data_IF_015435975902
#
_entry.id   IF_015435975902
#
_cell.length_a   1.000
_cell.length_b   1.000
_cell.length_c   1.000
_cell.angle_alpha   90.00
_cell.angle_beta   90.00
_cell.angle_gamma   90.00
#
_symmetry.space_group_name_H-M   'P 1'
#
loop_
_entity.id
_entity.type
_entity.pdbx_description
1 polymer ?
#
# COMPACT_ATOMS: atom_id res chain seq x y z
N UNK A 1 28.73 8.07 -46.20
CA UNK A 1 29.04 6.76 -46.60
C UNK A 1 29.73 6.32 -45.27
N UNK A 2 29.07 5.15 -44.45
CA UNK A 2 29.35 3.73 -44.08
C UNK A 2 30.54 3.62 -43.54
N UNK A 3 30.83 3.00 -42.69
CA UNK A 3 30.43 2.41 -41.35
C UNK A 3 31.35 2.20 -40.26
N UNK A 4 30.69 1.83 -38.83
CA UNK A 4 30.11 0.93 -38.28
C UNK A 4 31.45 0.02 -37.66
N UNK A 5 31.35 0.68 -36.06
CA UNK A 5 31.61 -0.59 -35.71
C UNK A 5 31.22 -0.52 -33.68
N UNK A 6 30.06 -1.49 -33.50
CA UNK A 6 29.25 -1.52 -32.71
C UNK A 6 30.25 -2.01 -31.62
N UNK A 7 30.09 -1.23 -30.13
CA UNK A 7 30.50 -2.25 -28.92
C UNK A 7 29.31 -2.05 -27.90
N UNK A 8 28.94 -3.25 -28.16
CA UNK A 8 27.83 -3.28 -26.96
C UNK A 8 28.86 -4.04 -25.89
N UNK A 9 28.51 -3.40 -24.90
CA UNK A 9 28.83 -3.55 -23.60
C UNK A 9 27.62 -4.28 -22.75
N UNK A 10 27.72 -5.30 -23.38
CA UNK A 10 26.75 -6.60 -22.12
C UNK A 10 27.73 -6.32 -20.57
N UNK A 11 26.92 -5.32 -19.75
CA UNK A 11 27.21 -5.52 -18.02
C UNK A 11 26.39 -6.32 -17.74
N UNK A 12 26.81 -7.72 -17.77
CA UNK A 12 26.02 -8.56 -16.53
C UNK A 12 26.77 -8.72 -15.16
N UNK A 13 26.09 -8.02 -14.78
CA UNK A 13 26.26 -8.05 -13.13
C UNK A 13 25.77 -9.15 -12.62
N UNK A 14 26.51 -10.46 -12.69
CA UNK A 14 26.57 -10.99 -12.13
C UNK A 14 26.45 -10.90 -10.41
N UNK A 15 25.50 -10.68 -10.14
CA UNK A 15 25.42 -10.79 -8.43
C UNK A 15 26.08 -12.65 -8.25
N UNK A 16 27.13 -12.69 -8.04
CA UNK A 16 28.08 -13.72 -7.39
C UNK A 16 29.11 -12.82 -6.37
N UNK A 17 27.75 -12.39 -4.90
CA UNK A 17 28.13 -11.93 -3.74
C UNK A 17 27.77 -12.73 -2.85
N UNK A 18 28.04 -14.00 -2.32
CA UNK A 18 28.52 -14.60 -1.33
C UNK A 18 28.03 -13.42 -0.51
N UNK A 19 26.76 -12.86 0.10
CA UNK A 19 25.96 -11.98 1.54
C UNK A 19 26.20 -13.52 2.06
N UNK A 20 26.53 -13.16 3.08
CA UNK A 20 26.54 -13.69 4.49
C UNK A 20 24.97 -13.41 4.64
N UNK A 21 23.76 -14.16 4.55
CA UNK A 21 22.94 -14.37 5.02
C UNK A 21 23.36 -14.22 6.78
N UNK A 22 23.07 -12.78 7.36
CA UNK A 22 23.33 -12.78 8.37
C UNK A 22 22.22 -13.55 8.67
N UNK A 23 22.63 -14.57 10.07
CA UNK A 23 21.89 -15.48 10.29
C UNK A 23 20.81 -14.71 11.28
N UNK A 24 19.62 -14.47 10.82
CA UNK A 24 18.46 -13.93 11.09
C UNK A 24 18.28 -14.00 12.52
N UNK A 25 18.41 -13.52 13.60
CA UNK A 25 18.22 -13.75 15.13
C UNK A 25 16.97 -14.17 15.18
N UNK A 26 17.08 -16.11 15.03
CA UNK A 26 16.11 -16.77 14.85
C UNK A 26 14.28 -16.39 16.15
N UNK A 27 13.45 -15.73 15.55
CA UNK A 27 12.05 -15.11 16.22
C UNK A 27 11.98 -16.31 17.34
N UNK A 28 11.49 -15.98 18.10
CA UNK A 28 10.97 -17.07 19.21
C UNK A 28 9.89 -17.55 18.72
N UNK A 29 9.03 -18.62 19.08
CA UNK A 29 7.58 -19.02 18.89
C UNK A 29 6.88 -17.89 19.07
N UNK A 30 6.18 -17.69 18.28
CA UNK A 30 4.73 -16.79 17.74
C UNK A 30 3.36 -16.97 18.61
N UNK A 31 3.09 -16.68 18.90
CA UNK A 31 1.45 -16.56 19.97
C UNK A 31 0.56 -15.47 19.33
N UNK A 32 -0.20 -16.33 18.50
CA UNK A 32 -1.50 -15.39 17.84
C UNK A 32 -2.92 -15.57 19.28
N UNK A 33 -3.33 -14.38 19.34
CA UNK A 33 -4.47 -14.17 20.72
C UNK A 33 -5.49 -13.02 19.36
N UNK A 34 -6.97 -13.50 19.50
CA UNK A 34 -7.87 -12.61 18.78
C UNK A 34 -7.97 -11.69 20.31
N UNK A 35 -8.02 -10.11 20.12
CA UNK A 35 -8.34 -9.73 21.02
C UNK A 35 -9.49 -8.87 21.38
N UNK A 36 -10.23 -8.81 19.55
CA UNK A 36 -11.94 -8.09 19.71
C UNK A 36 -12.58 -8.43 17.93
N UNK A 37 -13.67 -9.20 18.10
CA UNK A 37 -14.20 -8.96 17.40
C UNK A 37 -14.84 -7.91 16.77
N UNK A 38 -14.54 -7.33 15.09
CA UNK A 38 -15.12 -5.78 15.34
C UNK A 38 -16.63 -6.23 13.88
N UNK A 39 -16.13 -7.48 13.46
CA UNK A 39 -18.18 -7.76 13.09
C UNK A 39 -17.62 -6.88 11.59
N UNK A 40 -19.21 -6.67 10.89
CA UNK A 40 -19.36 -5.68 9.94
C UNK A 40 -19.50 -6.80 8.78
N UNK A 41 -19.68 -6.33 7.44
CA UNK A 41 -19.43 -6.82 6.29
C UNK A 41 -18.56 -7.85 5.65
N UNK A 42 -17.44 -7.65 5.99
CA UNK A 42 -16.38 -8.86 6.26
C UNK A 42 -15.59 -9.35 7.42
N UNK A 43 -16.47 -9.49 8.22
CA UNK A 43 -15.95 -10.35 9.56
C UNK A 43 -14.74 -10.14 10.14
N UNK A 44 -14.48 -8.73 10.06
CA UNK A 44 -13.30 -8.27 11.06
C UNK A 44 -12.95 -8.78 12.01
N UNK A 45 -11.81 -9.20 12.23
CA UNK A 45 -11.43 -9.11 14.01
C UNK A 45 -9.84 -8.57 13.86
N UNK A 46 -9.59 -8.17 15.32
CA UNK A 46 -8.06 -7.63 15.93
C UNK A 46 -7.43 -8.78 16.39
N UNK A 47 -6.36 -8.72 15.89
CA UNK A 47 -5.15 -10.17 16.54
C UNK A 47 -4.22 -9.30 16.71
N UNK A 48 -3.66 -9.95 17.88
CA UNK A 48 -2.21 -9.83 18.62
C UNK A 48 -1.00 -11.00 18.25
N UNK A 49 -0.08 -10.83 17.68
CA UNK A 49 0.65 -12.04 17.20
C UNK A 49 1.88 -11.62 18.53
N UNK A 50 2.85 -11.95 19.20
CA UNK A 50 3.47 -11.91 20.10
C UNK A 50 4.74 -12.86 19.76
N UNK A 51 5.96 -11.88 19.76
CA UNK A 51 7.07 -13.20 19.43
C UNK A 51 8.18 -12.36 20.28
N UNK A 52 9.96 -13.59 20.68
CA UNK A 52 10.77 -12.64 20.86
C UNK A 52 11.13 -12.07 19.72
N UNK A 53 11.90 -10.80 19.13
CA UNK A 53 13.02 -10.60 18.66
C UNK A 53 14.15 -9.84 19.15
N UNK A 54 15.40 -10.42 18.76
CA UNK A 54 16.70 -9.94 19.71
C UNK A 54 17.08 -10.21 21.24
N UNK A 55 16.04 -11.15 21.41
CA UNK A 55 15.90 -11.06 23.36
C UNK A 55 14.63 -10.11 23.73
N UNK A 56 14.05 -8.99 23.10
CA UNK A 56 13.13 -8.29 23.18
C UNK A 56 11.82 -8.81 22.95
N UNK A 57 10.56 -8.57 23.90
CA UNK A 57 9.59 -8.90 23.93
C UNK A 57 8.83 -8.02 22.35
N UNK A 58 8.42 -8.72 21.24
CA UNK A 58 7.31 -7.97 20.16
C UNK A 58 6.23 -8.44 20.32
N UNK A 59 5.13 -7.23 19.77
CA UNK A 59 4.07 -7.34 19.76
C UNK A 59 3.51 -6.64 18.35
N UNK A 60 3.07 -7.62 17.34
CA UNK A 60 2.37 -6.23 16.48
C UNK A 60 0.78 -6.94 16.57
N UNK A 61 -0.03 -5.85 16.69
CA UNK A 61 -1.54 -6.23 16.21
C UNK A 61 -1.97 -6.37 14.77
N UNK A 62 -2.23 -6.98 14.25
CA UNK A 62 -2.76 -7.00 12.54
C UNK A 62 -4.89 -6.86 12.33
N UNK A 63 -4.94 -6.28 11.65
CA UNK A 63 -6.46 -6.72 11.25
C UNK A 63 -6.99 -8.09 10.46
N UNK A 64 -8.09 -9.42 11.03
CA UNK A 64 -8.03 -10.24 9.87
C UNK A 64 -9.41 -9.62 9.41
N UNK A 65 -9.85 -10.29 7.77
CA UNK A 65 -11.43 -9.88 7.32
C UNK A 65 -11.58 -11.24 6.22
N UNK A 66 -12.53 -11.23 6.05
CA UNK A 66 -12.82 -12.02 5.44
C UNK A 66 -13.84 -11.38 3.80
N UNK A 67 -13.30 -12.04 2.81
CA UNK A 67 -13.83 -11.70 1.56
C UNK A 67 -14.05 -13.09 0.47
N UNK A 68 -15.26 -13.09 0.49
CA UNK A 68 -15.72 -14.40 -0.84
C UNK A 68 -15.74 -15.56 0.09
N UNK A 69 -15.29 -15.39 1.38
CA UNK A 69 -14.85 -16.69 2.08
C UNK A 69 -13.42 -16.98 2.18
N UNK A 70 -12.80 -16.26 1.63
CA UNK A 70 -11.15 -15.93 1.84
C UNK A 70 -10.91 -15.39 3.30
N UNK A 71 -10.03 -16.06 3.67
CA UNK A 71 -9.45 -14.64 4.90
C UNK A 71 -8.48 -13.73 4.58
N UNK A 72 -8.34 -13.14 4.91
CA UNK A 72 -6.84 -12.10 4.62
C UNK A 72 -6.87 -11.23 5.85
N UNK A 73 -5.50 -10.61 6.06
CA UNK A 73 -4.80 -10.78 7.43
C UNK A 73 -4.18 -9.01 7.34
N UNK A 74 -4.21 -8.18 7.11
CA UNK A 74 -3.32 -6.69 6.73
C UNK A 74 -2.92 -6.04 7.68
N UNK A 75 -2.00 -4.84 7.56
CA UNK A 75 -1.55 -4.61 8.17
C UNK A 75 -1.49 -4.20 9.49
N UNK A 76 -0.08 -4.01 10.34
CA UNK A 76 -0.19 -3.37 11.23
C UNK A 76 -1.64 -2.63 12.03
N UNK A 77 -2.04 -3.17 12.58
CA UNK A 77 -2.85 -1.77 13.46
C UNK A 77 -2.56 -0.84 14.60
N UNK A 78 -2.34 0.35 13.93
CA UNK A 78 -2.27 1.43 14.85
C UNK A 78 -3.11 2.30 15.08
N UNK A 79 -3.40 2.40 16.43
CA UNK A 79 -4.82 3.24 16.93
C UNK A 79 -4.43 4.96 16.22
N UNK A 80 -3.34 4.90 15.55
CA UNK A 80 -3.80 6.48 15.15
C UNK A 80 -4.36 6.76 14.37
N UNK A 81 -4.49 5.59 13.69
CA UNK A 81 -5.81 5.74 12.07
C UNK A 81 -7.09 5.59 12.82
N UNK A 82 -7.22 5.13 13.90
CA UNK A 82 -8.64 4.96 14.65
C UNK A 82 -9.59 6.35 14.34
N UNK A 83 -9.24 7.44 14.37
CA UNK A 83 -10.09 8.82 13.88
C UNK A 83 -10.47 8.66 12.76
N UNK A 84 -10.09 8.70 11.68
CA UNK A 84 -10.24 8.55 10.49
C UNK A 84 -10.82 7.24 9.80
N UNK A 85 -10.90 6.10 10.64
CA UNK A 85 -11.83 5.13 10.09
C UNK A 85 -13.18 5.36 10.86
N UNK A 86 -13.12 5.23 11.99
CA UNK A 86 -14.33 6.30 12.69
C UNK A 86 -15.34 6.95 11.42
N UNK A 87 -14.47 7.80 11.21
CA UNK A 87 -14.80 9.21 9.99
C UNK A 87 -15.75 8.57 8.88
N UNK A 88 -14.42 7.65 8.09
CA UNK A 88 -15.05 6.88 7.15
C UNK A 88 -16.88 5.99 7.50
N UNK A 89 -16.46 5.32 8.56
CA UNK A 89 -17.51 4.56 8.91
C UNK A 89 -18.99 5.58 8.93
N UNK A 90 -18.91 6.23 9.36
CA UNK A 90 -20.17 7.37 9.85
C UNK A 90 -20.18 8.26 8.72
N UNK A 91 -19.36 8.71 7.89
CA UNK A 91 -19.34 9.86 6.67
C UNK A 91 -19.51 8.82 5.59
N UNK A 92 -19.37 7.93 5.31
CA UNK A 92 -19.30 7.61 3.75
C UNK A 92 -20.39 6.71 3.68
N UNK A 93 -20.95 6.21 2.24
CA UNK A 93 -22.21 5.26 2.58
C UNK A 93 -21.20 3.72 2.53
N UNK A 94 -22.67 2.91 3.00
CA UNK A 94 -21.93 1.40 3.64
C UNK A 94 -21.51 0.38 2.30
N UNK A 95 -21.42 1.05 1.23
CA UNK A 95 -21.16 0.39 -0.09
C UNK A 95 -19.67 1.00 -0.57
N UNK A 96 -19.30 1.96 0.03
CA UNK A 96 -18.09 3.50 -0.65
C UNK A 96 -17.08 2.33 -0.91
N UNK A 97 -16.40 2.51 -2.54
CA UNK A 97 -15.00 2.04 -2.52
C UNK A 97 -13.78 2.98 -1.86
N UNK A 98 -12.82 2.31 -2.25
CA UNK A 98 -11.42 3.01 -1.28
C UNK A 98 -10.04 2.82 -2.56
N UNK A 99 -9.73 3.93 -2.82
CA UNK A 99 -7.92 3.73 -3.76
C UNK A 99 -7.74 3.79 -2.66
N UNK A 100 -6.64 3.31 -1.88
CA UNK A 100 -5.59 3.10 -1.53
C UNK A 100 -4.24 1.75 -1.47
N UNK A 101 -3.14 2.05 -1.17
CA UNK A 101 -2.36 0.95 -1.09
C UNK A 101 -2.86 -0.48 -0.59
N UNK A 102 -2.34 -1.48 -0.72
CA UNK A 102 -3.33 -2.95 -0.34
C UNK A 102 -2.65 -2.95 0.97
N UNK A 103 -1.65 -2.25 1.78
CA UNK A 103 -1.46 -2.89 3.29
C UNK A 103 -2.31 -1.93 4.13
N UNK A 104 -3.35 -0.82 3.81
CA UNK A 104 -4.39 -0.63 4.45
C UNK A 104 -5.80 -1.06 4.52
N UNK A 105 -5.96 -1.83 3.48
CA UNK A 105 -7.31 -2.74 3.21
C UNK A 105 -7.72 -3.49 4.18
N UNK A 106 -7.01 -4.17 5.03
CA UNK A 106 -7.34 -4.77 6.51
C UNK A 106 -8.13 -3.71 7.81
N UNK A 107 -7.49 -2.09 8.00
CA UNK A 107 -8.15 -1.12 8.56
C UNK A 107 -9.39 -0.58 7.69
N UNK A 108 -9.74 -0.36 6.23
CA UNK A 108 -10.79 -0.04 5.83
C UNK A 108 -12.16 -1.45 5.81
N UNK A 109 -11.54 -2.54 5.60
CA UNK A 109 -12.39 -3.42 5.36
C UNK A 109 -12.61 -4.10 6.77
N UNK A 110 -11.80 -4.21 7.13
CA UNK A 110 -12.53 -4.69 8.21
C UNK A 110 -12.86 -4.33 9.83
N UNK A 111 -12.00 -3.52 9.90
CA UNK A 111 -12.65 -1.97 10.81
C UNK A 111 -13.21 -1.06 10.39
N UNK A 112 -13.55 -0.65 9.16
CA UNK A 112 -14.33 0.50 8.75
C UNK A 112 -15.54 0.19 7.83
N UNK A 113 -15.36 -1.37 7.71
CA UNK A 113 -16.82 -1.92 6.69
C UNK A 113 -16.45 -1.71 5.18
N UNK A 114 -15.49 -0.69 4.73
CA UNK A 114 -15.50 -0.44 3.48
C UNK A 114 -14.61 -1.08 2.27
N UNK A 115 -14.82 -1.14 1.37
CA UNK A 115 -14.51 -2.37 0.37
C UNK A 115 -13.09 -1.16 -0.05
N UNK A 116 -12.04 -1.61 -0.16
CA UNK A 116 -10.53 -1.03 -0.92
C UNK A 116 -10.74 -2.03 -2.20
N UNK A 117 -9.65 -1.17 -3.57
CA UNK A 117 -9.99 -1.83 -4.32
C UNK A 117 -8.76 -2.91 -4.66
N UNK A 118 -8.23 -1.91 -4.17
CA UNK A 118 -6.92 -3.07 -4.04
C UNK A 118 -6.85 -3.75 -1.91
N UNK A 119 -6.66 -5.23 -1.89
CA UNK A 119 -6.58 -5.94 -0.68
C UNK A 119 -5.71 -6.79 -0.18
N UNK A 120 -4.67 -6.75 -1.41
CA UNK A 120 -4.06 -8.13 -1.01
C UNK A 120 -2.83 -7.78 -2.29
N UNK A 121 -1.83 -8.32 -2.17
CA UNK A 121 -0.52 -8.31 -3.17
C UNK A 121 -0.87 -9.06 -4.08
N UNK A 122 -0.10 -8.64 -5.37
CA UNK A 122 0.04 -9.93 -6.39
C UNK A 122 0.95 -10.70 -6.10
N UNK A 123 1.12 -11.60 -7.15
CA UNK A 123 2.35 -12.22 -6.97
C UNK A 123 3.70 -11.71 -7.87
N UNK A 124 3.81 -10.30 -8.32
CA UNK A 124 4.65 -9.80 -9.07
C UNK A 124 5.32 -8.85 -7.96
N UNK A 125 4.68 -8.28 -7.26
CA UNK A 125 5.15 -7.67 -5.91
C UNK A 125 5.30 -8.26 -4.76
N UNK A 126 5.60 -9.31 -4.59
CA UNK A 126 5.32 -10.75 -3.61
C UNK A 126 6.75 -10.17 -2.69
N UNK A 127 7.80 -10.29 -3.66
CA UNK A 127 9.13 -9.88 -3.18
C UNK A 127 9.60 -8.85 -2.32
N UNK A 128 8.62 -7.62 -2.46
CA UNK A 128 8.68 -6.32 -1.84
C UNK A 128 7.90 -6.49 -0.21
N UNK A 129 7.02 -7.50 -0.13
CA UNK A 129 6.06 -7.67 1.15
C UNK A 129 7.19 -8.52 2.02
N UNK A 130 6.87 -8.15 3.24
CA UNK A 130 7.75 -8.73 4.53
C UNK A 130 6.52 -9.64 4.78
N UNK A 131 6.92 -11.25 5.44
CA UNK A 131 6.22 -12.07 5.65
C UNK A 131 4.52 -12.33 5.41
N UNK A 132 4.55 -12.42 4.16
CA UNK A 132 3.42 -12.79 3.49
C UNK A 132 3.64 -14.09 3.47
N UNK A 133 2.71 -14.73 4.28
CA UNK A 133 2.56 -16.22 4.34
C UNK A 133 0.83 -16.84 3.94
N UNK A 134 0.17 -16.48 2.99
CA UNK A 134 -1.16 -16.30 2.60
C UNK A 134 -1.26 -17.18 1.27
N UNK A 135 -2.03 -17.65 1.48
CA UNK A 135 -2.26 -19.06 0.04
C UNK A 135 -2.33 -18.34 -1.27
N UNK A 136 -1.69 -18.67 -2.29
CA UNK A 136 -1.59 -18.11 -4.04
C UNK A 136 -3.00 -17.51 -3.99
N UNK A 137 -4.08 -18.56 -3.60
CA UNK A 137 -5.38 -18.00 -4.30
C UNK A 137 -5.79 -16.80 -3.44
N UNK A 138 -5.15 -16.71 -2.03
CA UNK A 138 -5.46 -14.89 -1.55
C UNK A 138 -4.37 -13.64 -2.22
N UNK A 139 -4.39 -13.67 -3.50
CA UNK A 139 -3.44 -12.89 -4.51
C UNK A 139 -4.35 -12.07 -5.06
N UNK A 140 -4.09 -11.06 -5.67
CA UNK A 140 -5.02 -9.87 -6.79
C UNK A 140 -4.15 -10.32 -7.85
N UNK A 141 -4.77 -10.08 -8.89
CA UNK A 141 -4.55 -9.80 -10.31
C UNK A 141 -4.01 -8.21 -10.18
N UNK A 142 -2.46 -8.64 -10.71
CA UNK A 142 -1.44 -7.45 -10.75
C UNK A 142 -2.09 -6.02 -11.92
N UNK A 143 -2.76 -6.31 -12.76
CA UNK A 143 -3.92 -5.48 -13.29
C UNK A 143 -4.55 -4.61 -12.57
N UNK A 144 -4.64 -4.89 -11.25
CA UNK A 144 -5.64 -3.87 -10.31
C UNK A 144 -4.49 -3.31 -9.46
N UNK A 145 -3.52 -3.78 -9.10
CA UNK A 145 -2.27 -3.36 -8.23
C UNK A 145 -1.64 -2.09 -9.33
N UNK A 146 -1.51 -2.19 -10.58
CA UNK A 146 -1.14 -1.48 -11.54
C UNK A 146 -1.46 -0.37 -11.56
N UNK A 147 -2.59 -0.74 -12.14
CA UNK A 147 -4.00 0.68 -11.89
C UNK A 147 -4.00 1.40 -11.34
N UNK A 148 -4.47 0.74 -9.67
CA UNK A 148 -4.55 1.66 -8.44
C UNK A 148 -2.71 2.21 -8.54
N UNK A 149 -1.72 1.93 -8.43
CA UNK A 149 -0.35 2.41 -8.31
C UNK A 149 -0.26 3.72 -9.33
N UNK A 150 -0.48 3.49 -10.47
CA UNK A 150 -1.07 4.52 -11.98
C UNK A 150 -1.54 5.85 -11.33
N UNK A 151 -2.96 5.33 -10.73
CA UNK A 151 -3.72 6.25 -10.24
C UNK A 151 -2.98 7.37 -9.13
N UNK A 152 -2.20 6.57 -7.77
CA UNK A 152 -1.49 7.28 -7.11
C UNK A 152 -0.46 8.02 -7.12
N UNK A 153 0.10 7.59 -8.55
CA UNK A 153 1.60 8.22 -9.04
C UNK A 153 0.99 8.86 -10.15
N UNK A 154 0.06 9.04 -10.92
CA UNK A 154 -0.39 9.83 -12.04
C UNK A 154 0.07 11.40 -11.55
N UNK A 155 0.70 12.19 -12.60
CA UNK A 155 0.97 13.76 -12.44
C UNK A 155 -0.43 14.28 -13.04
N UNK A 156 -1.64 13.95 -14.16
CA UNK A 156 -2.63 13.68 -14.54
C UNK A 156 -3.99 13.27 -13.42
N UNK A 157 -4.60 14.75 -13.03
CA UNK A 157 -5.89 13.54 -12.39
C UNK A 157 -6.70 13.27 -12.86
N UNK A 158 -6.53 13.24 -14.52
CA UNK A 158 -7.73 12.72 -15.05
C UNK A 158 -7.15 11.47 -14.95
N UNK A 159 -6.37 10.50 -15.47
CA UNK A 159 -5.99 9.33 -15.41
C UNK A 159 -6.68 8.63 -13.91
N UNK A 160 -6.46 9.11 -12.98
CA UNK A 160 -6.56 8.96 -11.80
C UNK A 160 -8.15 8.74 -11.45
N UNK A 161 -9.02 9.84 -11.93
CA UNK A 161 -10.48 10.00 -12.17
C UNK A 161 -11.10 8.67 -12.97
N UNK A 162 -10.13 8.61 -13.95
CA UNK A 162 -10.83 7.16 -15.14
C UNK A 162 -10.54 5.77 -14.34
N UNK A 163 -9.38 5.93 -13.56
CA UNK A 163 -9.12 4.28 -13.13
C UNK A 163 -9.81 4.76 -11.68
N UNK A 164 -10.42 5.66 -11.01
CA UNK A 164 -11.53 5.39 -9.66
C UNK A 164 -12.81 5.31 -10.80
N UNK A 165 -13.24 5.66 -12.10
CA UNK A 165 -14.63 5.18 -12.60
C UNK A 165 -14.25 4.01 -13.06
N UNK A 166 -13.40 3.12 -13.35
CA UNK A 166 -13.47 1.95 -13.74
C UNK A 166 -13.60 0.95 -12.80
N UNK A 167 -13.27 1.25 -10.95
CA UNK A 167 -13.50 0.46 -10.10
C UNK A 167 -14.64 0.53 -9.57
N UNK A 168 -14.61 1.74 -9.71
CA UNK A 168 -16.59 2.28 -8.87
C UNK A 168 -16.29 3.20 -7.64
N UNK A 169 -14.74 3.45 -7.50
CA UNK A 169 -14.16 4.50 -5.96
C UNK A 169 -14.96 5.75 -6.19
N UNK A 170 -15.19 6.09 -4.77
CA UNK A 170 -16.06 6.98 -4.37
C UNK A 170 -15.00 8.05 -3.41
N UNK A 171 -13.93 7.39 -3.03
CA UNK A 171 -12.64 7.87 -2.07
C UNK A 171 -11.33 7.44 -2.77
N UNK A 172 -10.31 8.33 -2.52
CA UNK A 172 -8.71 8.06 -2.24
C UNK A 172 -8.64 7.43 -0.33
N UNK A 173 -8.09 7.06 -0.04
CA UNK A 173 -7.29 7.26 1.62
C UNK A 173 -5.96 7.08 1.06
N UNK A 174 -5.08 8.07 1.55
CA UNK A 174 -3.80 8.31 1.61
C UNK A 174 -3.38 8.83 3.16
N UNK A 175 -1.97 8.31 3.19
CA UNK A 175 -1.44 8.22 4.75
C UNK A 175 0.03 8.33 4.56
N UNK A 176 0.28 9.31 5.45
CA UNK A 176 1.77 9.81 5.66
C UNK A 176 2.32 8.48 5.63
N UNK A 177 2.35 7.28 6.08
CA UNK A 177 3.50 6.03 5.90
C UNK A 177 3.70 5.90 4.16
N UNK A 178 2.45 6.58 3.31
CA UNK A 178 2.58 6.12 1.32
C UNK A 178 3.97 6.99 1.52
N UNK A 179 4.68 7.54 1.76
CA UNK A 179 5.92 8.14 1.72
C UNK A 179 6.65 7.04 1.56
N UNK A 180 6.74 6.37 2.64
CA UNK A 180 7.79 5.06 3.02
C UNK A 180 7.39 4.12 2.01
N UNK A 181 6.33 3.77 0.52
CA UNK A 181 5.72 3.06 0.12
C UNK A 181 6.44 3.72 -1.34
N UNK A 182 6.40 4.98 -1.35
CA UNK A 182 6.62 5.67 -2.97
C UNK A 182 8.01 4.63 -3.89
N UNK A 183 8.03 4.04 -3.29
CA UNK A 183 9.50 3.02 -4.47
C UNK A 183 8.65 1.86 -4.82
N UNK A 184 7.84 1.34 -4.39
CA UNK A 184 7.22 0.09 -4.71
C UNK A 184 6.13 0.39 -5.36
N UNK A 185 5.25 1.57 -5.38
CA UNK A 185 3.83 2.18 -5.91
C UNK A 185 4.45 2.76 -7.16
N UNK A 186 5.44 3.33 -7.34
CA UNK A 186 5.86 3.35 -8.76
C UNK A 186 6.53 2.65 -9.32
N UNK A 187 7.32 1.26 -8.84
CA UNK A 187 7.38 -0.06 -9.21
C UNK A 187 6.69 -0.93 -10.02
N UNK A 188 5.29 -0.75 -9.28
CA UNK A 188 3.88 -1.23 -9.33
C UNK A 188 3.58 -0.74 -10.51
N UNK A 189 3.27 0.61 -10.45
CA UNK A 189 3.27 1.28 -11.91
C UNK A 189 3.77 1.34 -13.20
N UNK A 190 4.93 0.80 -13.45
CA UNK A 190 5.81 0.23 -14.16
C UNK A 190 6.84 1.81 -14.93
N UNK A 191 7.24 2.60 -13.32
CA UNK A 191 7.96 4.07 -13.89
C UNK A 191 8.80 3.32 -13.64
N UNK A 192 9.95 4.64 -14.16
CA UNK A 192 11.25 4.50 -13.84
C UNK A 192 11.62 5.27 -12.78
N UNK A 193 11.86 3.96 -11.87
CA UNK A 193 12.12 4.99 -10.21
C UNK A 193 12.96 6.38 -9.68
N UNK A 194 14.35 5.74 -10.90
CA UNK A 194 15.22 6.84 -10.93
C UNK A 194 14.97 8.30 -11.68
N UNK A 195 13.97 8.47 -11.85
CA UNK A 195 13.13 9.85 -12.30
C UNK A 195 12.88 10.50 -11.05
N UNK A 196 12.23 9.80 -10.50
CA UNK A 196 11.31 10.12 -8.99
C UNK A 196 12.14 10.20 -7.47
N UNK A 197 13.21 9.14 -7.59
CA UNK A 197 13.87 9.00 -6.43
C UNK A 197 15.46 8.84 -6.79
N UNK A 198 16.35 9.50 -5.63
CA UNK A 198 17.47 9.52 -5.67
C UNK A 198 17.95 8.43 -3.98
N UNK A 199 18.88 7.62 -4.50
CA UNK A 199 19.90 7.19 -3.18
C UNK A 199 21.01 7.92 -2.56
N UNK A 200 20.79 8.64 -1.39
CA UNK A 200 20.96 8.78 -0.85
C UNK A 200 21.57 8.69 0.44
N UNK A 201 23.28 8.51 0.83
CA UNK A 201 23.09 7.53 1.96
C UNK A 201 22.58 6.48 2.77
N UNK A 202 21.72 5.51 1.80
CA UNK A 202 21.21 4.64 2.11
C UNK A 202 19.40 4.86 2.16
N UNK A 203 19.24 5.84 2.06
CA UNK A 203 17.93 7.07 2.43
C UNK A 203 17.46 7.37 0.99
N UNK A 204 16.26 6.99 0.93
CA UNK A 204 15.29 7.66 -0.60
C UNK A 204 15.13 8.84 -0.49
N UNK A 205 16.31 9.85 -1.57
CA UNK A 205 15.28 10.87 -1.66
C UNK A 205 14.47 11.53 -2.50
N UNK A 206 13.86 12.30 -2.36
CA UNK A 206 12.13 12.02 -3.33
C UNK A 206 12.78 13.51 -4.05
N UNK A 207 12.68 13.32 -5.62
CA UNK A 207 13.21 14.28 -6.45
C UNK A 207 11.53 14.84 -6.64
N UNK A 208 12.18 16.03 -7.38
CA UNK A 208 10.70 17.10 -7.73
C UNK A 208 9.91 16.53 -8.27
N UNK A 209 9.81 15.65 -9.28
CA UNK A 209 8.96 15.06 -10.46
C UNK A 209 7.75 14.73 -9.00
N UNK A 210 8.02 13.65 -8.35
CA UNK A 210 7.47 13.21 -7.32
C UNK A 210 6.11 14.03 -6.69
N UNK A 211 6.86 15.16 -6.29
CA UNK A 211 6.41 16.75 -5.32
C UNK A 211 4.77 16.51 -6.77
N UNK A 212 4.96 16.31 -7.88
CA UNK A 212 3.65 16.55 -8.56
C UNK A 212 2.79 15.34 -8.72
N UNK A 213 3.08 14.06 -8.43
CA UNK A 213 2.21 12.94 -8.52
C UNK A 213 1.19 13.15 -7.64
N UNK A 214 -0.34 12.29 -7.76
CA UNK A 214 -1.48 12.51 -7.24
C UNK A 214 -1.16 12.43 -5.52
N UNK A 215 -0.97 11.20 -5.08
CA UNK A 215 -0.48 11.14 -3.96
C UNK A 215 -0.01 12.29 -3.21
N UNK A 216 1.06 12.41 -3.22
CA UNK A 216 1.84 14.03 -3.29
C UNK A 216 1.15 15.24 -2.54
N UNK A 217 0.47 15.30 -3.48
CA UNK A 217 -0.25 16.40 -3.84
C UNK A 217 -1.56 16.06 -2.45
N UNK A 218 -2.08 15.47 -2.77
CA UNK A 218 -2.99 14.43 -1.76
C UNK A 218 -2.24 14.64 -0.31
N UNK A 219 -1.20 14.30 -0.14
CA UNK A 219 -0.78 14.14 1.09
C UNK A 219 -0.28 15.44 1.71
N UNK A 220 -0.62 16.08 0.99
CA UNK A 220 -0.29 18.14 1.34
C UNK A 220 -1.58 19.02 1.55
N UNK A 221 -3.00 17.99 0.98
CA UNK A 221 -3.99 18.75 1.31
C UNK A 221 -4.25 19.75 0.31
N UNK A 222 -3.22 19.82 -1.30
CA UNK A 222 -3.82 20.73 -2.20
C UNK A 222 -5.46 20.54 -2.69
N UNK A 223 -5.62 21.61 -3.12
CA UNK A 223 -6.64 21.56 -3.87
C UNK A 223 -6.06 20.60 -5.49
N UNK A 224 -6.97 19.15 -5.73
CA UNK A 224 -7.01 19.07 -7.04
C UNK A 224 -8.36 18.84 -7.84
N UNK A 225 -8.24 19.22 -9.38
CA UNK A 225 -9.49 19.40 -10.23
C UNK A 225 -9.99 18.01 -10.03
N UNK A 226 -11.09 17.73 -9.87
CA UNK A 226 -12.13 16.41 -9.85
C UNK A 226 -12.04 16.29 -8.33
N UNK A 227 -11.52 16.35 -7.57
CA UNK A 227 -11.50 15.81 -6.28
C UNK A 227 -11.80 16.63 -5.25
N UNK A 228 -12.51 16.41 -3.90
CA UNK A 228 -12.83 17.38 -2.53
C UNK A 228 -11.87 16.72 -1.93
N UNK A 229 -11.16 17.39 -0.44
CA UNK A 229 -10.92 16.95 0.73
C UNK A 229 -11.73 17.00 1.52
N UNK A 230 -12.01 15.94 1.60
CA UNK A 230 -12.99 15.46 3.14
C UNK A 230 -12.47 15.41 4.37
N UNK A 231 -11.20 14.90 4.50
CA UNK A 231 -10.86 14.93 5.88
C UNK A 231 -9.57 14.71 5.60
N UNK A 232 -8.67 15.32 6.81
CA UNK A 232 -7.65 15.54 7.37
C UNK A 232 -7.36 15.48 8.54
N UNK A 233 -6.49 14.69 9.15
CA UNK A 233 -5.80 15.21 10.62
C UNK A 233 -4.48 15.03 10.78
N UNK A 234 -3.73 15.20 9.95
CA UNK A 234 -2.54 15.41 9.44
C UNK A 234 -1.73 14.17 9.23
N UNK A 235 -2.50 13.07 9.30
CA UNK A 235 -1.82 11.77 9.33
C UNK A 235 -2.17 10.37 7.96
N UNK A 236 -3.90 11.23 8.00
CA UNK A 236 -4.98 10.17 7.22
C UNK A 236 -5.51 11.69 6.27
N UNK A 237 -5.55 11.27 4.85
CA UNK A 237 -6.21 12.41 4.52
C UNK A 237 -6.97 11.67 3.44
N UNK A 238 -8.30 12.17 3.66
CA UNK A 238 -9.04 11.52 2.44
C UNK A 238 -10.00 12.16 1.57
N UNK A 239 -9.76 11.88 0.25
CA UNK A 239 -10.26 13.02 -1.13
C UNK A 239 -11.75 12.02 -1.21
N UNK A 240 -12.58 12.90 -1.74
CA UNK A 240 -13.35 12.46 -2.22
C UNK A 240 -14.05 12.51 -3.72
N UNK A 241 -13.94 11.57 -4.97
CA UNK A 241 -14.21 11.71 -6.12
C UNK A 241 -15.37 12.07 -6.66
N UNK A 242 -15.17 13.23 -7.49
CA UNK A 242 -16.51 14.56 -7.96
C UNK A 242 -16.97 13.89 -9.22
N UNK A 243 -18.22 13.26 -9.38
CA UNK A 243 -18.42 12.68 -10.70
C UNK A 243 -19.78 13.63 -11.40
#
# INVERSE_FOLDING_TARGET
MKRGLLLLLILVILFSGCTQQNEQPSAGPVTKKMIKELGGPYNGSLWVYSTVYKGKPYNATTIAFTVNGVDYSGYMWDPSFTPSLDWIKNNTSPDARFICWWDYAGMLMGYAGRYAVVYAPSKEILDTVVGWNAREEALIPHEIIKDVATALTSEDPEVSLKIAEKYGADCFYVTKNDVSYFPIILRAAGKNMSEYIELSDNEWDVKKPVRNVLLARMLKGEDIPGFKLEYNDGNVIIYRVLK
#
